data_IF_196723002816
#
_entry.id   IF_196723002816
#
_cell.length_a   1.000
_cell.length_b   1.000
_cell.length_c   1.000
_cell.angle_alpha   90.00
_cell.angle_beta   90.00
_cell.angle_gamma   90.00
#
_symmetry.space_group_name_H-M   'P 1'
#
loop_
_entity.id
_entity.type
_entity.pdbx_description
1 polymer ?
#
# COMPACT_ATOMS: atom_id res chain seq x y z
N UNK A 1 -17.55 5.40 -11.37
CA UNK A 1 -16.32 5.50 -10.51
C UNK A 1 -14.65 5.20 -11.12
N UNK A 2 -14.35 5.95 -10.60
CA UNK A 2 -13.10 6.13 -11.19
C UNK A 2 -11.93 4.81 -10.71
N UNK A 3 -12.00 4.01 -11.39
CA UNK A 3 -11.34 2.55 -11.09
C UNK A 3 -10.08 3.24 -10.52
N UNK A 4 -9.71 3.22 -9.19
CA UNK A 4 -7.89 3.34 -8.82
C UNK A 4 -7.02 2.39 -9.40
N UNK A 5 -6.22 2.63 -10.20
CA UNK A 5 -5.22 1.61 -10.49
C UNK A 5 -3.62 1.72 -10.00
N UNK A 6 -3.44 0.60 -9.65
CA UNK A 6 -2.01 0.07 -9.05
C UNK A 6 -1.04 0.75 -9.51
N UNK A 7 -0.17 1.66 -8.51
CA UNK A 7 0.34 2.52 -8.97
C UNK A 7 1.95 1.87 -9.09
N UNK A 8 1.89 0.86 -9.47
CA UNK A 8 3.27 0.09 -9.57
C UNK A 8 3.10 0.44 -11.69
N UNK A 9 4.45 0.85 -11.91
CA UNK A 9 4.68 1.39 -13.52
C UNK A 9 4.37 -0.14 -13.77
N UNK A 10 3.86 -0.09 -15.14
CA UNK A 10 2.99 -1.02 -16.05
C UNK A 10 2.30 -2.02 -15.61
N UNK A 11 1.74 -1.27 -14.09
CA UNK A 11 0.80 -2.49 -14.20
C UNK A 11 -0.96 -1.79 -14.30
N UNK A 12 -2.18 -1.91 -14.73
CA UNK A 12 -3.18 -1.71 -15.20
C UNK A 12 -4.07 -2.57 -14.22
N UNK A 13 -4.12 -3.10 -13.24
CA UNK A 13 -5.08 -4.22 -12.39
C UNK A 13 -5.48 -2.66 -11.75
N UNK A 14 -6.75 -3.03 -10.54
CA UNK A 14 -8.00 -2.17 -9.62
C UNK A 14 -6.68 -2.04 -8.31
N UNK A 15 -6.55 -1.18 -7.92
CA UNK A 15 -6.12 -1.38 -6.59
C UNK A 15 -6.87 -1.61 -5.75
N UNK A 16 -7.07 -2.29 -4.30
CA UNK A 16 -7.30 -2.91 -3.28
C UNK A 16 -6.86 -2.78 -2.07
N UNK A 17 -5.74 -1.92 -1.59
CA UNK A 17 -5.13 -1.52 -0.86
C UNK A 17 -4.37 -0.52 -1.16
N UNK A 18 -3.99 0.66 -0.24
CA UNK A 18 -3.27 1.75 0.06
C UNK A 18 -1.98 1.57 0.61
N UNK A 19 -0.87 1.58 0.51
CA UNK A 19 0.23 1.73 1.10
C UNK A 19 1.42 3.22 0.99
N UNK A 20 1.24 3.48 2.56
CA UNK A 20 2.03 4.57 2.71
C UNK A 20 3.52 4.03 3.38
N UNK A 21 4.65 4.85 3.79
CA UNK A 21 5.72 4.85 4.30
C UNK A 21 6.11 5.89 5.62
N UNK A 22 6.50 5.75 6.41
CA UNK A 22 6.81 6.37 7.75
C UNK A 22 8.43 6.08 7.22
N UNK A 23 9.40 7.32 6.96
CA UNK A 23 11.00 7.44 6.64
C UNK A 23 11.73 6.95 8.32
N UNK A 24 10.74 8.03 8.98
CA UNK A 24 11.71 8.42 10.18
C UNK A 24 11.47 6.93 11.30
N UNK A 25 9.93 6.38 11.70
CA UNK A 25 9.79 4.99 12.12
C UNK A 25 10.33 3.73 11.33
N UNK A 26 10.84 4.37 10.04
CA UNK A 26 11.52 2.76 8.98
C UNK A 26 10.08 1.52 9.08
N UNK A 27 8.94 2.58 8.78
CA UNK A 27 7.81 1.96 8.69
C UNK A 27 7.19 2.03 7.40
N UNK A 28 6.34 0.76 6.76
CA UNK A 28 5.25 1.23 5.84
C UNK A 28 4.07 0.22 5.99
N UNK A 29 2.78 1.47 6.10
CA UNK A 29 1.67 0.63 6.77
C UNK A 29 0.88 0.59 5.27
N UNK A 30 -0.19 -0.96 5.29
CA UNK A 30 -0.56 -1.45 4.46
C UNK A 30 -2.14 -1.26 4.69
N UNK A 31 -3.11 -0.74 4.28
CA UNK A 31 -4.67 -0.76 4.62
C UNK A 31 -5.07 -0.82 3.20
N UNK A 32 -6.55 -1.00 4.15
CA UNK A 32 -7.92 -0.49 2.84
C UNK A 32 -7.41 0.91 2.21
N UNK A 33 -8.08 0.70 0.62
CA UNK A 33 -7.90 2.11 -0.05
C UNK A 33 -8.51 3.14 0.86
N UNK A 34 -7.34 4.42 0.99
CA UNK A 34 -6.85 5.51 1.77
C UNK A 34 -8.15 6.13 1.04
N UNK A 35 -8.09 7.88 1.41
CA UNK A 35 -8.88 8.75 0.71
C UNK A 35 -7.74 8.96 -0.65
N UNK A 36 -8.58 9.34 -1.95
CA UNK A 36 -7.65 9.06 -2.80
C UNK A 36 -7.06 10.57 -3.02
N UNK A 37 -5.82 10.53 -3.86
CA UNK A 37 -5.07 11.77 -4.36
C UNK A 37 -3.87 12.33 -3.37
N UNK A 38 -3.51 11.54 -2.41
CA UNK A 38 -2.37 11.48 -1.25
C UNK A 38 -1.22 10.68 -2.02
N UNK A 39 -0.66 12.07 -2.46
CA UNK A 39 0.68 12.01 -3.15
C UNK A 39 2.20 11.27 -2.44
N UNK A 40 1.91 11.00 -0.84
CA UNK A 40 2.42 9.70 0.00
C UNK A 40 1.86 8.72 0.25
N UNK A 41 0.95 8.54 -0.87
CA UNK A 41 0.01 7.03 -1.00
C UNK A 41 0.31 6.24 -2.34
N UNK A 42 0.48 4.81 -1.80
CA UNK A 42 0.56 4.20 -3.48
C UNK A 42 -0.30 3.37 -3.11
N UNK A 43 -1.42 2.92 -4.61
CA UNK A 43 -2.14 2.04 -4.41
C UNK A 43 -1.77 0.90 -4.59
N UNK A 44 -2.45 -0.11 -4.50
CA UNK A 44 -1.77 -1.77 -4.84
C UNK A 44 -2.97 -2.25 -4.87
N UNK A 45 -2.46 -3.39 -6.50
CA UNK A 45 -3.43 -4.38 -6.58
C UNK A 45 -3.40 -5.73 -5.28
N UNK A 46 -3.93 -6.02 -5.55
CA UNK A 46 -3.77 -7.63 -4.83
C UNK A 46 -2.65 -8.16 -4.70
N UNK A 47 -1.84 -8.27 -6.13
CA UNK A 47 -0.69 -9.40 -6.27
C UNK A 47 0.23 -8.65 -6.06
N UNK A 48 0.65 -6.83 -5.76
CA UNK A 48 1.65 -6.00 -5.76
C UNK A 48 1.53 -5.85 -4.27
N UNK A 49 0.29 -6.25 -3.28
CA UNK A 49 0.40 -6.38 -2.24
C UNK A 49 0.77 -7.45 -0.99
N UNK A 50 0.62 -8.23 -1.68
CA UNK A 50 0.83 -9.63 -1.55
C UNK A 50 2.91 -9.81 -2.06
N UNK A 51 3.03 -9.32 -2.86
CA UNK A 51 4.62 -9.41 -3.31
C UNK A 51 5.33 -8.28 -2.53
N UNK A 52 4.57 -7.05 -2.05
CA UNK A 52 5.16 -5.94 -1.14
C UNK A 52 6.26 -6.25 -0.24
N UNK A 53 7.49 -5.65 -1.01
CA UNK A 53 8.72 -5.99 0.41
C UNK A 53 9.48 -4.67 0.68
N UNK A 54 10.01 -4.47 1.62
CA UNK A 54 10.48 -3.02 2.52
C UNK A 54 12.05 -3.72 2.53
N UNK A 55 12.56 -2.66 2.91
CA UNK A 55 14.18 -2.76 3.11
C UNK A 55 14.50 -3.16 4.51
N UNK A 56 15.20 -4.18 4.83
CA UNK A 56 16.04 -5.18 5.81
C UNK A 56 16.13 -3.90 7.20
N UNK A 57 15.16 -4.64 8.23
CA UNK A 57 14.72 -3.23 9.48
C UNK A 57 13.17 -2.72 9.06
N UNK A 58 12.69 -2.70 8.56
CA UNK A 58 11.53 -1.79 8.37
C UNK A 58 10.27 -2.97 8.81
N UNK A 59 9.37 -2.07 9.90
CA UNK A 59 8.56 -3.02 9.86
C UNK A 59 7.06 -2.25 9.30
N UNK A 60 6.67 -3.67 8.48
CA UNK A 60 5.24 -3.73 8.17
C UNK A 60 3.83 -3.71 8.87
N UNK A 61 3.04 -2.56 9.25
CA UNK A 61 1.77 -2.92 9.57
C UNK A 61 0.61 -2.88 8.73
N UNK A 62 0.27 -4.15 8.72
CA UNK A 62 -1.21 -4.85 7.88
C UNK A 62 -2.17 -4.87 8.39
N UNK A 63 -3.26 -3.93 7.37
CA UNK A 63 -4.47 -3.41 8.68
C UNK A 63 -5.06 -5.42 8.69
N UNK A 64 -4.82 -6.17 8.01
CA UNK A 64 -5.33 -7.68 8.33
C UNK A 64 -4.94 -7.93 9.55
N UNK A 65 -3.60 -7.52 10.00
CA UNK A 65 -3.03 -7.87 11.17
C UNK A 65 -3.45 -7.15 12.32
N UNK A 66 -4.35 -6.21 12.50
CA UNK A 66 -4.44 -5.35 13.40
C UNK A 66 -6.26 -5.16 13.56
N UNK A 67 -6.84 -6.60 13.50
CA UNK A 67 -8.22 -6.86 13.48
C UNK A 67 -8.10 -6.81 15.30
N UNK A 68 -8.56 -5.75 16.06
CA UNK A 68 -9.13 -5.78 17.59
C UNK A 68 -10.49 -6.58 17.48
#
# INVERSE_FOLDING_TARGET
MRERLCSKVGCAREAVTTLTYDYGDQMAAVGPLGRGNDPHAHDLCAIHTDRLSVPKGWVVVRHETLRV
#
